data_IF_147931277078
#
_entry.id   IF_147931277078
#
_cell.length_a   1.000
_cell.length_b   1.000
_cell.length_c   1.000
_cell.angle_alpha   90.00
_cell.angle_beta   90.00
_cell.angle_gamma   90.00
#
_symmetry.space_group_name_H-M   'P 1'
#
loop_
_entity.id
_entity.type
_entity.pdbx_description
1 polymer ?
#
# COMPACT_ATOMS: atom_id res chain seq x y z
N UNK A 1 9.18 14.88 -12.39
CA UNK A 1 9.59 13.72 -11.71
C UNK A 1 10.13 14.20 -9.97
N UNK A 2 8.99 14.41 -9.23
CA UNK A 2 9.56 14.37 -7.97
C UNK A 2 10.22 12.78 -7.62
N UNK A 3 11.16 13.05 -7.46
CA UNK A 3 11.90 12.34 -6.41
C UNK A 3 11.89 12.69 -5.06
N UNK A 4 11.38 12.17 -4.15
CA UNK A 4 11.43 12.81 -2.53
C UNK A 4 12.76 11.86 -2.39
N UNK A 5 13.78 12.50 -2.21
CA UNK A 5 14.98 12.18 -1.48
C UNK A 5 14.58 11.13 -0.09
N UNK A 6 14.98 9.87 -0.13
CA UNK A 6 14.97 8.99 1.01
C UNK A 6 15.28 9.85 2.08
N UNK A 7 14.72 10.17 3.15
CA UNK A 7 14.68 10.82 4.50
C UNK A 7 15.91 9.88 5.14
N UNK A 8 17.41 10.01 6.20
CA UNK A 8 17.48 8.90 6.70
C UNK A 8 16.80 8.06 7.99
N UNK A 9 15.72 8.89 8.38
CA UNK A 9 14.45 8.47 8.83
C UNK A 9 13.81 7.01 8.39
N UNK A 10 13.71 7.11 6.84
CA UNK A 10 13.19 6.06 5.86
C UNK A 10 14.27 4.82 6.01
N UNK A 11 15.63 5.01 6.10
CA UNK A 11 16.49 3.40 6.44
C UNK A 11 16.22 3.10 7.51
N UNK A 12 15.74 3.90 8.63
CA UNK A 12 15.47 2.91 10.13
C UNK A 12 13.97 2.41 10.00
N UNK A 13 13.43 3.02 9.75
CA UNK A 13 11.73 2.62 9.73
C UNK A 13 11.74 1.32 8.52
N UNK A 14 12.23 1.21 7.35
CA UNK A 14 11.96 0.48 6.59
C UNK A 14 11.40 -1.22 6.90
N UNK A 15 12.67 -1.43 7.97
CA UNK A 15 12.40 -2.96 8.58
C UNK A 15 10.93 -2.94 9.28
N UNK A 16 10.21 -1.80 9.58
CA UNK A 16 9.02 -1.68 10.83
C UNK A 16 7.76 -1.78 9.96
N UNK A 17 8.24 -0.82 8.15
CA UNK A 17 6.78 -0.66 7.25
C UNK A 17 7.03 -1.72 6.45
N UNK A 18 5.67 -2.60 6.34
CA UNK A 18 5.53 -3.20 5.38
C UNK A 18 5.93 -3.31 3.77
N UNK A 19 6.76 -4.06 3.12
CA UNK A 19 7.39 -3.04 1.63
C UNK A 19 6.02 -4.39 0.57
N UNK A 20 5.14 -5.21 1.37
CA UNK A 20 4.36 -5.65 0.27
C UNK A 20 3.00 -6.09 1.22
N UNK A 21 2.13 -5.95 0.42
CA UNK A 21 0.52 -6.19 0.66
C UNK A 21 0.42 -7.13 1.69
N UNK A 22 1.26 -8.03 1.43
CA UNK A 22 0.88 -9.68 2.32
C UNK A 22 1.93 -8.81 4.08
N UNK A 23 3.16 -8.14 3.82
CA UNK A 23 3.76 -8.15 5.27
C UNK A 23 2.49 -7.25 6.26
N UNK A 24 1.73 -6.92 6.02
CA UNK A 24 0.48 -5.88 6.35
C UNK A 24 0.03 -6.38 7.31
N UNK A 25 -0.24 -6.35 8.90
CA UNK A 25 -0.45 -6.90 9.59
C UNK A 25 -1.94 -6.24 9.71
N UNK A 26 -3.19 -7.15 10.19
CA UNK A 26 -4.48 -6.85 9.88
C UNK A 26 -5.33 -6.61 9.23
N UNK A 27 -6.05 -5.69 8.99
CA UNK A 27 -7.25 -5.43 8.04
C UNK A 27 -7.64 -6.31 6.74
N UNK A 28 -7.63 -7.59 6.91
CA UNK A 28 -7.53 -9.04 6.32
C UNK A 28 -8.50 -8.61 4.87
N UNK A 29 -9.79 -8.01 5.22
CA UNK A 29 -10.82 -7.93 3.74
C UNK A 29 -10.28 -7.12 3.49
N UNK A 30 -9.63 -5.19 3.69
CA UNK A 30 -9.62 -4.71 3.07
C UNK A 30 -8.19 -4.83 1.96
N UNK A 31 -7.38 -5.56 2.52
CA UNK A 31 -6.23 -6.06 1.59
C UNK A 31 -6.44 -7.24 0.33
N UNK A 32 -7.67 -7.81 1.02
CA UNK A 32 -7.92 -8.75 -0.06
C UNK A 32 -8.70 -8.15 -1.29
N UNK A 33 -9.59 -7.32 -0.88
CA UNK A 33 -10.02 -6.46 -1.88
C UNK A 33 -9.33 -5.87 -3.05
N UNK A 34 -8.08 -4.90 -1.94
CA UNK A 34 -7.51 -4.41 -2.89
C UNK A 34 -6.21 -4.78 -3.72
N UNK A 35 -6.28 -6.36 -3.44
CA UNK A 35 -5.30 -7.12 -4.22
C UNK A 35 -6.28 -7.79 -5.24
N UNK A 36 -7.47 -8.08 -5.10
CA UNK A 36 -7.74 -8.17 -6.34
C UNK A 36 -7.95 -6.84 -6.95
N UNK A 37 -7.97 -5.61 -6.93
CA UNK A 37 -8.14 -4.44 -7.67
C UNK A 37 -6.76 -4.41 -8.32
N UNK A 38 -5.42 -4.75 -7.86
CA UNK A 38 -4.50 -4.63 -7.99
C UNK A 38 -4.28 -5.81 -9.21
N UNK A 39 -4.49 -6.88 -8.91
CA UNK A 39 -4.27 -7.72 -9.92
C UNK A 39 -4.87 -7.49 -11.18
N UNK A 40 -6.09 -6.88 -11.22
CA UNK A 40 -7.15 -6.65 -12.13
C UNK A 40 -6.33 -5.42 -13.15
N UNK A 41 -5.80 -4.52 -12.84
CA UNK A 41 -5.41 -3.55 -13.25
C UNK A 41 -3.75 -4.04 -13.66
N UNK A 42 -2.85 -4.77 -12.82
CA UNK A 42 -1.75 -5.19 -13.86
C UNK A 42 -2.57 -6.58 -14.90
N UNK A 43 -2.92 -7.56 -14.57
CA UNK A 43 -3.98 -7.45 -15.95
C UNK A 43 -4.30 -7.26 -17.44
N UNK A 44 -4.99 -6.16 -16.60
CA UNK A 44 -5.02 -5.14 -18.23
C UNK A 44 -3.79 -4.40 -18.66
N UNK A 45 -2.75 -4.22 -17.75
CA UNK A 45 -1.86 -3.60 -18.20
C UNK A 45 -1.88 -1.91 -18.20
N UNK A 46 -2.94 -1.73 -17.38
CA UNK A 46 -3.43 -0.13 -17.29
C UNK A 46 -3.12 0.55 -15.31
N UNK A 47 -3.13 1.48 -15.50
CA UNK A 47 -3.56 2.08 -13.60
C UNK A 47 -4.70 1.59 -13.37
N UNK A 48 -4.46 1.14 -11.95
CA UNK A 48 -5.12 1.09 -11.29
C UNK A 48 -6.12 2.45 -10.99
N UNK A 49 -7.81 1.57 -10.64
CA UNK A 49 -8.60 2.97 -10.80
C UNK A 49 -7.94 3.81 -9.13
N UNK A 50 -9.22 5.24 -9.25
CA UNK A 50 -8.85 5.80 -7.47
C UNK A 50 -9.41 5.16 -6.61
N UNK A 51 -8.79 4.99 -5.42
CA UNK A 51 -9.60 4.43 -4.46
C UNK A 51 -9.30 5.54 -3.36
N UNK A 52 -10.40 5.04 -2.59
CA UNK A 52 -11.03 5.90 -1.46
C UNK A 52 -11.04 5.28 0.24
N UNK A 53 -9.73 5.24 0.78
CA UNK A 53 -9.56 4.65 2.09
C UNK A 53 -10.33 5.49 3.27
N UNK A 54 -11.02 5.32 4.48
CA UNK A 54 -11.90 5.65 5.46
C UNK A 54 -11.58 5.17 6.49
N UNK A 55 -11.61 5.61 7.80
CA UNK A 55 -11.52 5.19 9.17
C UNK A 55 -11.12 5.80 10.18
N UNK A 56 -11.19 5.09 11.55
CA UNK A 56 -11.24 6.09 12.67
C UNK A 56 -8.96 5.92 12.46
N UNK A 57 -8.65 7.18 13.21
CA UNK A 57 -6.72 7.22 13.38
C UNK A 57 -5.99 5.78 13.30
N UNK A 58 -4.99 5.66 13.18
CA UNK A 58 -4.20 4.73 13.46
C UNK A 58 -4.68 3.41 12.71
N UNK A 59 -5.05 3.16 11.81
CA UNK A 59 -5.23 2.11 11.04
C UNK A 59 -4.36 2.10 10.03
N UNK A 60 -3.07 2.56 9.69
CA UNK A 60 -2.10 2.57 9.07
C UNK A 60 -0.58 2.87 9.32
#
# INVERSE_FOLDING_TARGET
>A
MVNPGVAEDDYQNSSLRPQNLEEFIGQKQIRGNLRVFIDAAKGRQEAMDHVLLHGPPGLG
#
